data_IF_583967668795
#
_entry.id   IF_583967668795
#
_cell.length_a   1.000
_cell.length_b   1.000
_cell.length_c   1.000
_cell.angle_alpha   90.00
_cell.angle_beta   90.00
_cell.angle_gamma   90.00
#
_symmetry.space_group_name_H-M   'P 1'
#
loop_
_entity.id
_entity.type
_entity.pdbx_description
1 polymer ?
#
# COMPACT_ATOMS: atom_id res chain seq x y z
N UNK A 1 29.96 -1.27 -81.78
CA UNK A 1 30.50 -0.44 -82.12
C UNK A 1 30.09 0.27 -81.01
N UNK A 2 31.09 0.77 -80.23
CA UNK A 2 31.21 2.17 -79.80
C UNK A 2 30.16 3.30 -79.43
N UNK A 3 30.47 4.18 -78.03
CA UNK A 3 31.67 4.57 -77.31
C UNK A 3 30.68 5.22 -76.56
N UNK A 4 31.12 4.78 -74.84
CA UNK A 4 31.95 6.06 -73.90
C UNK A 4 31.93 7.24 -73.84
N UNK A 5 31.67 7.96 -73.14
CA UNK A 5 31.71 8.89 -72.21
C UNK A 5 31.40 9.95 -71.27
N UNK A 6 31.36 9.30 -69.82
CA UNK A 6 31.67 10.27 -68.44
C UNK A 6 31.46 11.25 -68.71
N UNK A 7 30.62 11.53 -67.32
CA UNK A 7 31.04 13.04 -66.16
C UNK A 7 30.88 12.66 -65.31
N UNK A 8 32.18 11.67 -64.57
CA UNK A 8 31.98 12.11 -62.51
C UNK A 8 32.77 13.34 -62.44
N UNK A 9 32.42 14.39 -61.52
CA UNK A 9 33.34 14.49 -60.29
C UNK A 9 32.24 14.69 -58.97
N UNK A 10 32.59 14.63 -57.43
CA UNK A 10 33.74 14.77 -57.17
C UNK A 10 33.17 15.20 -55.30
N UNK A 11 34.47 14.14 -54.66
CA UNK A 11 34.77 14.75 -53.28
C UNK A 11 33.53 14.10 -51.64
N UNK A 12 34.24 13.03 -51.17
CA UNK A 12 34.76 13.26 -50.04
C UNK A 12 33.23 13.35 -49.03
N UNK A 13 33.66 12.33 -47.64
CA UNK A 13 34.56 11.74 -46.71
C UNK A 13 33.39 11.26 -45.96
N UNK A 14 34.35 9.94 -45.79
CA UNK A 14 34.79 10.02 -44.17
C UNK A 14 33.66 8.98 -43.28
N UNK A 15 33.95 7.64 -42.76
CA UNK A 15 33.47 6.99 -41.87
C UNK A 15 33.09 7.67 -40.83
N UNK A 16 32.05 6.95 -39.95
CA UNK A 16 32.14 6.73 -37.90
C UNK A 16 30.92 5.64 -38.28
N UNK A 17 31.95 4.89 -37.60
CA UNK A 17 31.27 3.58 -37.06
C UNK A 17 30.83 4.10 -35.69
N UNK A 18 29.15 4.09 -35.68
CA UNK A 18 28.62 3.95 -33.96
C UNK A 18 28.19 2.94 -33.86
N UNK A 19 28.49 2.14 -33.14
CA UNK A 19 28.34 1.00 -32.51
C UNK A 19 27.20 1.46 -31.50
N UNK A 20 26.41 1.75 -32.08
CA UNK A 20 24.89 1.64 -30.64
C UNK A 20 24.71 -0.03 -29.99
N UNK A 21 25.13 -0.11 -29.03
CA UNK A 21 24.58 -1.88 -28.33
C UNK A 21 23.56 -1.96 -27.90
N UNK A 22 22.80 -2.90 -28.03
CA UNK A 22 21.61 -3.26 -28.01
C UNK A 22 21.12 -2.77 -26.08
N UNK A 23 19.94 -2.17 -26.14
CA UNK A 23 19.14 -1.91 -24.77
C UNK A 23 17.87 -2.46 -24.99
N UNK A 24 18.12 -3.15 -24.39
CA UNK A 24 16.47 -4.73 -24.16
C UNK A 24 15.77 -3.65 -23.22
N UNK A 25 14.06 -3.07 -23.47
CA UNK A 25 13.81 -2.74 -22.22
C UNK A 25 13.29 -3.79 -21.59
N UNK A 26 13.97 -3.81 -20.43
CA UNK A 26 13.34 -4.75 -19.36
C UNK A 26 12.05 -3.57 -18.45
N UNK A 27 11.14 -4.68 -18.22
CA UNK A 27 10.16 -4.01 -17.50
C UNK A 27 10.15 -3.50 -16.14
N UNK A 28 10.12 -2.05 -16.08
CA UNK A 28 10.41 -1.58 -14.34
C UNK A 28 9.37 -2.20 -13.80
N UNK A 29 9.43 -3.48 -12.71
CA UNK A 29 8.58 -3.06 -11.63
C UNK A 29 8.31 -2.25 -10.70
N UNK A 30 7.32 -1.32 -11.18
CA UNK A 30 7.08 -0.27 -9.71
C UNK A 30 7.41 -0.68 -8.21
N UNK A 31 8.07 -0.13 -7.41
CA UNK A 31 8.08 -0.75 -5.94
C UNK A 31 7.01 -0.01 -5.34
N UNK A 32 5.37 -0.82 -5.04
CA UNK A 32 4.83 -0.40 -4.69
C UNK A 32 5.17 -0.07 -2.84
N UNK A 33 4.74 1.79 -2.56
CA UNK A 33 5.28 1.81 -1.37
C UNK A 33 4.19 0.65 -0.42
N UNK A 34 5.12 0.01 0.60
CA UNK A 34 4.68 -0.73 1.80
C UNK A 34 3.90 0.57 2.57
N UNK A 35 2.46 0.07 2.71
CA UNK A 35 1.76 0.83 3.58
C UNK A 35 2.16 1.38 5.18
N UNK A 36 2.63 2.09 5.12
CA UNK A 36 3.51 2.86 6.61
C UNK A 36 2.33 1.94 7.50
N UNK A 37 2.95 1.26 8.36
CA UNK A 37 2.48 0.59 9.66
C UNK A 37 2.10 2.10 10.81
N UNK A 38 1.00 2.41 10.63
CA UNK A 38 0.73 3.75 11.89
C UNK A 38 1.37 3.60 12.96
N UNK A 39 1.63 4.82 13.44
CA UNK A 39 2.95 4.68 14.54
C UNK A 39 2.22 4.66 15.89
N UNK A 40 1.17 4.49 15.62
CA UNK A 40 0.44 4.61 16.92
C UNK A 40 0.44 3.49 17.79
N UNK A 41 0.13 3.54 19.35
CA UNK A 41 0.53 2.80 20.29
C UNK A 41 -0.19 1.36 19.74
N UNK A 42 -0.02 0.42 20.44
CA UNK A 42 -0.76 -0.87 20.52
C UNK A 42 -1.73 -0.58 21.55
N UNK A 43 -3.02 -0.52 21.57
CA UNK A 43 -3.84 -0.36 21.90
C UNK A 43 -5.44 -0.04 21.54
N UNK A 44 -6.92 0.43 22.35
CA UNK A 44 -7.79 0.66 21.47
C UNK A 44 -8.01 1.92 21.11
N UNK A 45 -8.59 2.19 19.65
CA UNK A 45 -8.67 3.69 19.30
C UNK A 45 -10.19 4.04 18.60
N UNK A 46 -11.13 4.87 19.08
CA UNK A 46 -11.95 4.99 18.09
C UNK A 46 -11.75 5.53 16.84
N UNK A 47 -12.13 4.89 15.90
CA UNK A 47 -11.71 5.64 14.32
C UNK A 47 -13.06 6.89 14.43
N UNK A 48 -14.00 6.63 13.91
CA UNK A 48 -15.33 7.46 14.03
C UNK A 48 -16.63 6.67 14.41
N UNK A 49 -17.59 7.13 14.82
CA UNK A 49 -19.15 6.81 15.30
C UNK A 49 -18.96 6.10 16.39
N UNK A 50 -19.20 4.49 16.37
CA UNK A 50 -19.11 3.21 17.01
C UNK A 50 -18.19 2.57 16.66
N UNK A 51 -17.68 3.00 15.46
CA UNK A 51 -16.11 1.99 14.84
C UNK A 51 -14.83 1.85 15.66
N UNK A 52 -14.17 1.26 16.46
CA UNK A 52 -13.67 1.06 17.20
C UNK A 52 -12.20 0.15 16.64
N UNK A 53 -10.72 0.41 16.66
CA UNK A 53 -9.49 -0.18 15.87
C UNK A 53 -8.92 -0.43 17.36
N UNK A 54 -8.78 -1.80 17.39
CA UNK A 54 -7.56 -2.21 17.73
C UNK A 54 -6.18 -2.05 16.75
N UNK A 55 -5.70 -1.49 17.19
CA UNK A 55 -4.16 -0.45 16.52
C UNK A 55 -3.31 -1.25 16.50
N UNK A 56 -3.05 -2.82 18.02
CA UNK A 56 -2.28 -3.73 18.18
C UNK A 56 -2.05 -4.44 16.19
N UNK A 57 -0.54 -5.06 16.55
CA UNK A 57 0.09 -5.79 15.19
C UNK A 57 -0.67 -7.06 15.50
N UNK A 58 -0.63 -7.80 16.63
CA UNK A 58 -0.30 -9.34 16.74
C UNK A 58 -0.80 -9.73 17.84
N UNK A 59 -1.64 -8.92 18.95
CA UNK A 59 -2.20 -8.51 20.08
C UNK A 59 -3.78 -8.48 20.00
N UNK A 60 -4.58 -9.21 20.14
CA UNK A 60 -5.96 -9.32 20.56
C UNK A 60 -6.49 -8.50 21.14
N UNK A 61 -7.54 -7.94 21.50
CA UNK A 61 -7.90 -6.87 22.59
C UNK A 61 -9.64 -7.75 23.17
N UNK A 62 -9.75 -7.58 24.21
CA UNK A 62 -10.72 -8.00 24.76
C UNK A 62 -11.69 -6.13 25.13
N UNK A 63 -12.98 -5.79 24.74
CA UNK A 63 -13.16 -4.75 24.92
C UNK A 63 -14.64 -4.60 25.58
N UNK A 64 -14.94 -3.93 26.59
CA UNK A 64 -15.83 -3.85 27.52
C UNK A 64 -16.62 -3.01 27.08
N UNK A 65 -18.52 -3.30 26.69
CA UNK A 65 -19.38 -2.29 26.01
C UNK A 65 -20.93 -2.31 27.26
N UNK A 66 -21.77 -1.66 27.10
CA UNK A 66 -22.56 -1.95 28.02
C UNK A 66 -23.90 -1.27 26.29
N UNK A 67 -25.35 -1.95 26.85
CA UNK A 67 -26.08 -1.61 26.34
C UNK A 67 -27.15 -0.39 26.21
N UNK A 68 -27.80 0.09 25.93
CA UNK A 68 -28.59 1.12 26.34
C UNK A 68 -29.38 0.82 27.34
N UNK A 69 -29.91 0.12 27.25
CA UNK A 69 -30.80 -0.84 28.54
C UNK A 69 -29.99 -1.36 29.47
N UNK A 70 -28.76 -0.81 29.61
CA UNK A 70 -27.65 -1.23 30.61
C UNK A 70 -27.27 -2.51 31.23
N UNK A 71 -27.83 -3.56 29.98
CA UNK A 71 -26.74 -4.84 30.12
C UNK A 71 -25.40 -4.52 29.44
N UNK A 72 -24.68 -5.14 30.64
CA UNK A 72 -22.92 -5.30 29.63
C UNK A 72 -22.46 -6.34 28.92
N UNK A 73 -21.75 -6.09 28.24
CA UNK A 73 -20.84 -7.36 26.84
C UNK A 73 -19.02 -6.94 26.93
N UNK A 74 -18.70 -8.32 26.58
CA UNK A 74 -17.33 -8.73 25.72
C UNK A 74 -17.41 -8.39 24.46
N UNK A 75 -15.98 -8.13 23.88
CA UNK A 75 -15.70 -8.27 22.32
C UNK A 75 -15.00 -8.53 22.24
N UNK A 76 -14.03 -9.09 21.75
CA UNK A 76 -12.93 -10.12 21.28
C UNK A 76 -12.51 -9.02 19.88
N UNK A 77 -11.31 -8.85 19.59
CA UNK A 77 -11.36 -7.62 18.63
C UNK A 77 -9.50 -8.29 17.88
N UNK A 78 -9.71 -9.05 17.11
CA UNK A 78 -8.29 -8.59 16.30
C UNK A 78 -7.36 -8.03 16.08
N UNK A 79 -5.92 -8.46 15.98
CA UNK A 79 -5.07 -7.15 15.69
C UNK A 79 -5.57 -6.57 14.34
N UNK A 80 -5.48 -5.23 14.34
CA UNK A 80 -5.43 -4.32 12.87
C UNK A 80 -6.71 -4.76 12.86
N UNK A 81 -8.02 -5.10 13.33
CA UNK A 81 -9.07 -4.97 12.46
C UNK A 81 -10.11 -3.79 13.50
N UNK A 82 -11.11 -3.68 12.58
CA UNK A 82 -11.97 -2.37 13.16
C UNK A 82 -12.80 -3.74 13.67
N UNK A 83 -14.09 -2.95 15.42
CA UNK A 83 -14.78 -3.69 15.74
C UNK A 83 -16.17 -2.49 15.28
N UNK A 84 -17.24 -2.86 14.45
CA UNK A 84 -18.37 -1.90 14.48
C UNK A 84 -19.04 -2.28 15.87
N UNK A 85 -18.88 -1.36 16.70
CA UNK A 85 -20.02 -1.64 17.58
C UNK A 85 -21.73 -1.74 17.36
N UNK A 86 -22.34 -2.38 18.12
CA UNK A 86 -23.85 -2.35 18.01
C UNK A 86 -24.57 -1.20 18.05
N UNK A 87 -25.54 -0.17 17.36
CA UNK A 87 -26.24 0.30 16.95
C UNK A 87 -26.63 1.07 18.43
N UNK A 88 -27.15 -0.03 19.66
CA UNK A 88 -27.62 -0.07 20.89
C UNK A 88 -26.94 -0.12 21.66
N UNK A 89 -25.08 -0.04 21.79
CA UNK A 89 -24.24 0.30 22.64
C UNK A 89 -24.31 1.97 22.71
N UNK A 90 -24.33 1.84 24.21
CA UNK A 90 -24.53 3.23 24.99
C UNK A 90 -23.01 3.71 25.71
N UNK A 91 -21.77 3.19 26.22
CA UNK A 91 -20.92 3.10 26.68
C UNK A 91 -19.36 1.88 25.92
N UNK A 92 -18.85 2.17 25.70
CA UNK A 92 -17.11 1.62 25.94
C UNK A 92 -16.39 2.08 26.60
N UNK A 93 -15.63 1.56 27.35
CA UNK A 93 -14.83 2.19 28.58
C UNK A 93 -13.69 1.04 29.10
N UNK A 94 -13.08 0.33 28.54
CA UNK A 94 -11.87 -0.23 28.67
C UNK A 94 -11.83 -1.29 27.53
N UNK A 95 -10.64 -2.07 27.45
CA UNK A 95 -10.26 -2.46 25.95
C UNK A 95 -8.38 -3.28 27.11
N UNK A 96 -8.80 -4.44 27.46
CA UNK A 96 -7.57 -5.20 28.13
C UNK A 96 -6.80 -6.36 26.71
N UNK A 97 -5.55 -6.10 26.65
CA UNK A 97 -4.67 -7.19 25.36
C UNK A 97 -5.07 -8.51 26.14
N UNK A 98 -5.13 -9.40 25.00
CA UNK A 98 -5.61 -11.06 24.81
C UNK A 98 -7.30 -10.95 25.10
N UNK A 99 -7.67 -12.07 24.33
CA UNK A 99 -8.54 -12.86 24.34
C UNK A 99 -8.35 -14.34 24.62
#
# INVERSE_FOLDING_TARGET
MMKSTRVLPKVLAVAAAGAALMTAAAPVMASTPAAAASSQPCGWSRTDNINYWNNCTDTPVTVHYQYMEGISGQQCVEPRTVWAAPSDVSIVWNATAGC
#
